data_IF_337275449051
#
_entry.id   IF_337275449051
#
_cell.length_a   1.000
_cell.length_b   1.000
_cell.length_c   1.000
_cell.angle_alpha   90.00
_cell.angle_beta   90.00
_cell.angle_gamma   90.00
#
_symmetry.space_group_name_H-M   'P 1'
#
loop_
_entity.id
_entity.type
_entity.pdbx_description
1 polymer ?
#
# COMPACT_ATOMS: atom_id res chain seq x y z
N UNK A 1 -3.51 2.75 13.59
CA UNK A 1 -3.10 3.07 12.38
C UNK A 1 -2.64 2.07 11.27
N UNK A 2 -1.94 0.99 12.30
CA UNK A 2 -1.72 -0.85 11.27
C UNK A 2 -2.78 -0.83 10.27
N UNK A 3 -3.66 -1.42 10.90
CA UNK A 3 -4.90 -1.56 10.08
C UNK A 3 -5.19 -0.83 8.90
N UNK A 4 -5.66 0.53 9.27
CA UNK A 4 -6.09 1.81 7.81
C UNK A 4 -4.68 1.78 6.91
N UNK A 5 -3.35 1.63 7.21
CA UNK A 5 -1.97 1.41 6.59
C UNK A 5 -2.35 0.43 5.23
N UNK A 6 -2.22 -0.78 6.12
CA UNK A 6 -2.59 -1.90 5.24
C UNK A 6 -3.61 -2.07 4.33
N UNK A 7 -5.08 -1.33 5.01
CA UNK A 7 -6.19 -1.66 4.22
C UNK A 7 -6.09 -0.20 2.95
N UNK A 8 -5.79 0.62 3.12
CA UNK A 8 -5.10 1.50 2.16
C UNK A 8 -3.86 1.29 0.60
N UNK A 9 -3.10 0.37 1.40
CA UNK A 9 -2.02 0.22 -0.01
C UNK A 9 -2.80 -0.93 -0.62
N UNK A 10 -3.57 -1.82 0.12
CA UNK A 10 -4.33 -2.95 -0.46
C UNK A 10 -5.43 -2.24 -1.50
N UNK A 11 -6.33 -0.91 -1.12
CA UNK A 11 -7.33 -0.81 -2.02
C UNK A 11 -6.55 -0.23 -3.17
N UNK A 12 -5.31 0.78 -2.99
CA UNK A 12 -4.40 1.29 -4.11
C UNK A 12 -3.95 0.47 -4.71
N UNK A 13 -3.28 -0.75 -5.05
CA UNK A 13 -3.01 -1.75 -5.18
C UNK A 13 -4.30 -2.37 -6.34
N UNK A 14 -5.00 -2.64 -5.53
CA UNK A 14 -6.48 -3.24 -6.61
C UNK A 14 -6.98 -2.35 -7.89
N UNK A 15 -7.20 -1.12 -7.03
CA UNK A 15 -7.25 0.17 -7.96
C UNK A 15 -6.07 0.33 -9.07
N UNK A 16 -4.78 0.10 -8.68
CA UNK A 16 -3.41 0.23 -9.70
C UNK A 16 -3.78 -0.79 -10.55
N UNK A 17 -4.21 -2.14 -10.03
CA UNK A 17 -4.34 -3.29 -11.17
C UNK A 17 -5.19 -3.13 -12.22
N UNK A 18 -6.41 -2.56 -11.97
CA UNK A 18 -7.26 -2.11 -12.69
C UNK A 18 -6.89 -1.30 -13.95
N UNK A 19 -6.30 -0.16 -13.33
CA UNK A 19 -5.57 0.90 -13.96
C UNK A 19 -4.26 0.55 -15.09
N UNK A 20 -3.91 -0.66 -14.67
CA UNK A 20 -2.56 -0.77 -15.68
C UNK A 20 -2.67 -2.44 -16.74
N UNK A 21 -4.30 -2.87 -16.20
CA UNK A 21 -4.84 -3.61 -17.09
C UNK A 21 -5.72 -3.49 -18.14
N UNK A 22 -6.39 -2.22 -17.95
CA UNK A 22 -7.55 -2.14 -18.23
C UNK A 22 -8.90 -2.82 -18.59
N UNK A 23 -10.05 -2.55 -18.88
CA UNK A 23 -11.11 -3.81 -19.37
C UNK A 23 -11.81 -2.84 -20.51
N UNK A 24 -11.68 -3.39 -21.67
CA UNK A 24 -12.48 -2.72 -23.14
C UNK A 24 -13.76 -2.86 -23.08
N UNK A 25 -14.59 -4.50 -22.53
CA UNK A 25 -15.92 -4.46 -22.20
C UNK A 25 -16.90 -3.24 -21.58
N UNK A 26 -16.25 -2.59 -20.64
CA UNK A 26 -16.85 -1.80 -19.67
C UNK A 26 -16.39 0.26 -20.05
N UNK A 27 -15.61 0.07 -21.55
CA UNK A 27 -14.68 1.09 -22.52
C UNK A 27 -13.70 1.55 -21.33
N UNK A 28 -12.97 0.79 -20.48
CA UNK A 28 -12.15 1.66 -19.51
C UNK A 28 -10.61 1.17 -19.69
N UNK A 29 -9.94 2.51 -20.58
CA UNK A 29 -8.52 2.69 -21.39
C UNK A 29 -7.37 1.94 -20.23
N UNK A 30 -6.36 1.78 -20.35
CA UNK A 30 -5.59 1.68 -19.66
C UNK A 30 -4.63 3.11 -19.52
N UNK A 31 -4.99 3.49 -18.12
CA UNK A 31 -4.94 4.80 -17.40
C UNK A 31 -3.20 4.87 -17.29
N UNK A 32 -3.10 4.02 -17.20
CA UNK A 32 -1.24 4.55 -17.06
C UNK A 32 -0.62 4.13 -18.23
N UNK A 33 -1.04 3.92 -19.51
CA UNK A 33 -0.60 4.48 -20.65
C UNK A 33 -0.70 5.89 -21.27
N UNK A 34 -1.44 6.21 -20.71
CA UNK A 34 -2.27 7.77 -20.74
C UNK A 34 -0.71 8.57 -19.71
N UNK A 35 -1.30 7.98 -18.65
CA UNK A 35 -0.19 9.04 -17.70
C UNK A 35 1.00 8.30 -17.15
N UNK A 36 1.81 7.88 -17.60
CA UNK A 36 3.15 6.67 -17.32
C UNK A 36 3.46 7.16 -16.24
N UNK A 37 3.88 8.59 -16.21
CA UNK A 37 4.87 9.52 -15.48
C UNK A 37 4.37 9.12 -13.87
N UNK A 38 2.92 9.85 -13.88
CA UNK A 38 2.34 9.39 -12.70
C UNK A 38 1.94 8.43 -12.21
N UNK A 39 1.87 7.58 -12.68
CA UNK A 39 1.18 6.13 -12.27
C UNK A 39 2.73 5.23 -11.80
N UNK A 40 4.19 5.54 -12.66
CA UNK A 40 5.06 5.25 -11.85
C UNK A 40 5.48 6.02 -10.56
N UNK A 41 4.82 7.03 -10.40
CA UNK A 41 5.02 8.25 -8.74
C UNK A 41 4.09 6.90 -8.07
N UNK A 42 2.81 6.98 -8.29
CA UNK A 42 1.77 6.36 -7.34
C UNK A 42 2.19 4.81 -6.78
N UNK A 43 2.74 4.26 -8.40
CA UNK A 43 3.01 2.59 -7.42
C UNK A 43 4.64 2.85 -6.43
N UNK A 44 5.42 3.81 -6.75
CA UNK A 44 6.69 4.25 -6.01
C UNK A 44 6.29 4.47 -4.52
N UNK A 45 5.49 5.45 -4.62
CA UNK A 45 4.41 5.87 -3.49
C UNK A 45 4.24 4.66 -2.90
N UNK A 46 2.81 3.71 -3.25
CA UNK A 46 2.33 2.66 -2.45
C UNK A 46 3.48 1.64 -2.11
N UNK A 47 4.78 1.30 -2.82
CA UNK A 47 5.37 0.23 -2.17
C UNK A 47 5.99 0.70 -1.02
N UNK A 48 6.79 2.36 -1.16
CA UNK A 48 7.25 2.92 0.27
C UNK A 48 6.42 3.05 1.38
N UNK A 49 4.98 3.29 0.76
CA UNK A 49 3.88 3.34 2.08
C UNK A 49 3.91 1.91 2.70
N UNK A 50 3.71 0.90 1.91
CA UNK A 50 3.87 -0.77 2.56
C UNK A 50 5.11 -0.73 3.08
N UNK A 51 6.05 -0.44 2.85
CA UNK A 51 7.39 -0.55 3.58
C UNK A 51 7.40 0.09 4.49
N UNK A 52 7.09 1.29 5.05
CA UNK A 52 6.54 1.69 6.03
C UNK A 52 5.94 1.15 7.10
N UNK A 53 4.89 0.30 6.96
CA UNK A 53 3.38 0.13 7.25
C UNK A 53 4.48 -1.61 7.44
N UNK A 54 4.83 -2.01 6.98
CA UNK A 54 5.88 -3.39 7.74
C UNK A 54 6.89 -2.76 8.83
N UNK A 55 7.59 -1.82 8.52
CA UNK A 55 8.45 -0.98 10.12
C UNK A 55 7.69 -0.73 10.74
N UNK A 56 6.65 0.00 10.48
CA UNK A 56 6.38 0.65 11.91
C UNK A 56 5.05 -0.72 12.52
N UNK A 57 4.79 -1.98 11.72
CA UNK A 57 4.33 -2.96 12.52
C UNK A 57 5.39 -3.47 13.68
N UNK A 58 6.45 -4.38 13.01
CA UNK A 58 7.61 -4.59 13.72
C UNK A 58 8.19 -3.97 14.45
N UNK A 59 7.95 -2.59 15.05
CA UNK A 59 7.84 -1.34 15.76
C UNK A 59 6.77 -1.47 17.03
N UNK A 60 5.52 -1.52 16.72
CA UNK A 60 4.26 -2.03 17.53
C UNK A 60 4.94 -3.31 18.30
N UNK A 61 5.12 -4.21 17.11
CA UNK A 61 5.18 -6.03 18.24
C UNK A 61 6.58 -5.46 19.11
N UNK A 62 7.49 -4.66 18.88
CA UNK A 62 9.22 -4.85 19.80
C UNK A 62 8.47 -3.97 21.13
N UNK A 63 7.50 -3.24 20.82
CA UNK A 63 6.96 -2.00 22.02
C UNK A 63 5.87 -2.95 22.98
N UNK A 64 5.14 -3.74 22.14
CA UNK A 64 4.22 -4.89 23.26
C UNK A 64 4.97 -5.18 23.68
N UNK A 65 5.65 -6.45 23.38
CA UNK A 65 6.93 -7.36 23.82
C UNK A 65 7.68 -7.10 25.14
N UNK A 66 8.34 -6.14 24.36
CA UNK A 66 9.12 -4.70 25.31
C UNK A 66 8.18 -4.77 26.87
N UNK A 67 6.65 -4.29 26.87
CA UNK A 67 6.28 -3.62 27.81
C UNK A 67 6.22 -4.93 28.17
N UNK A 68 5.25 -6.56 28.18
CA UNK A 68 4.92 -7.48 28.37
C UNK A 68 6.26 -7.84 29.53
N UNK A 69 7.74 -7.47 29.06
CA UNK A 69 8.71 -7.91 29.64
C UNK A 69 9.32 -7.27 30.67
N UNK A 70 8.36 -6.46 31.02
CA UNK A 70 8.54 -5.33 31.85
C UNK A 70 8.46 -6.09 33.37
N UNK A 71 9.11 -6.29 34.51
CA UNK A 71 8.60 -6.59 35.91
C UNK A 71 8.02 -5.23 36.19
N UNK A 72 6.76 -5.60 37.12
CA UNK A 72 5.91 -4.60 37.53
C UNK A 72 6.57 -3.95 38.86
#
# INVERSE_FOLDING_TARGET
MVALLFSGSGAAGAVGVIAYQGNSHVQWNKVCDIYGRFCKQVAASTVLSLAGAVVFMSLVVLASVGLQKRPN
#
